data_IF_918879083786
#
_entry.id   IF_918879083786
#
_cell.length_a   1.000
_cell.length_b   1.000
_cell.length_c   1.000
_cell.angle_alpha   90.00
_cell.angle_beta   90.00
_cell.angle_gamma   90.00
#
_symmetry.space_group_name_H-M   'P 1'
#
loop_
_entity.id
_entity.type
_entity.pdbx_description
1 polymer ?
#
# COMPACT_ATOMS: atom_id res chain seq x y z
N UNK A 1 -19.69 16.97 14.38
CA UNK A 1 -20.57 15.67 13.65
C UNK A 1 -20.13 15.15 12.89
N UNK A 2 -20.08 13.31 13.10
CA UNK A 2 -19.48 12.53 12.68
C UNK A 2 -19.97 12.62 10.84
N UNK A 3 -18.54 12.70 10.03
CA UNK A 3 -19.05 12.68 8.68
C UNK A 3 -19.65 11.35 8.11
N UNK A 4 -20.83 11.50 7.91
CA UNK A 4 -21.47 10.11 7.59
C UNK A 4 -20.25 9.51 6.39
N UNK A 5 -20.25 8.07 5.91
CA UNK A 5 -19.68 7.66 4.87
C UNK A 5 -19.60 7.61 3.52
N UNK A 6 -20.68 7.99 3.41
CA UNK A 6 -21.25 8.47 2.39
C UNK A 6 -20.67 9.59 1.31
N UNK A 7 -20.83 10.82 2.42
CA UNK A 7 -20.16 11.75 2.12
C UNK A 7 -18.56 11.71 2.28
N UNK A 8 -18.24 10.86 2.71
CA UNK A 8 -16.50 10.29 2.92
C UNK A 8 -16.21 9.82 1.13
N UNK A 9 -17.19 8.65 1.15
CA UNK A 9 -16.85 8.25 -0.57
C UNK A 9 -17.38 8.93 -1.56
N UNK A 10 -17.85 9.89 -1.65
CA UNK A 10 -18.05 10.30 -2.48
C UNK A 10 -17.26 11.72 -2.58
N UNK A 11 -16.80 12.82 -1.35
CA UNK A 11 -15.73 13.34 -1.50
C UNK A 11 -14.06 12.77 -1.76
N UNK A 12 -13.69 11.54 -1.67
CA UNK A 12 -12.93 10.08 -1.98
C UNK A 12 -12.57 10.22 -3.42
N UNK A 13 -13.54 10.18 -4.38
CA UNK A 13 -13.55 10.25 -5.89
C UNK A 13 -12.65 10.93 -6.42
N UNK A 14 -11.76 10.28 -7.36
CA UNK A 14 -10.57 10.85 -8.22
C UNK A 14 -9.53 10.36 -7.57
N UNK A 15 -8.26 11.25 -8.08
CA UNK A 15 -6.69 11.29 -8.04
C UNK A 15 -6.05 11.82 -6.83
N UNK A 16 -5.59 10.88 -6.43
CA UNK A 16 -3.99 11.24 -4.96
C UNK A 16 -2.91 10.95 -5.23
N UNK A 17 -2.21 11.62 -4.85
CA UNK A 17 -0.55 11.81 -4.59
C UNK A 17 -0.12 11.92 -3.58
N UNK A 18 0.84 10.51 -3.04
CA UNK A 18 1.95 11.75 -1.82
C UNK A 18 2.38 12.51 -1.98
N UNK A 19 2.56 13.51 -1.43
CA UNK A 19 2.66 14.93 -1.10
C UNK A 19 4.61 14.92 -0.91
N UNK A 20 5.00 13.46 -0.43
CA UNK A 20 6.47 13.29 0.17
C UNK A 20 6.60 12.17 0.19
N UNK A 21 8.27 11.53 -0.11
CA UNK A 21 8.30 10.03 0.13
C UNK A 21 7.67 9.69 1.55
N UNK A 22 7.43 8.67 1.67
CA UNK A 22 6.90 7.71 3.24
C UNK A 22 7.77 7.39 3.52
N UNK A 23 7.90 7.06 5.18
CA UNK A 23 8.66 6.08 5.84
C UNK A 23 7.64 4.76 6.05
N UNK A 24 8.24 3.45 5.68
CA UNK A 24 7.08 2.48 6.47
C UNK A 24 8.43 1.27 6.91
N UNK A 25 8.70 1.28 8.69
CA UNK A 25 9.26 0.67 9.06
C UNK A 25 9.04 -0.80 8.14
N UNK A 26 9.92 -1.91 8.39
CA UNK A 26 9.78 -3.24 7.65
C UNK A 26 11.23 -3.67 8.71
N UNK A 27 10.08 -4.88 9.20
CA UNK A 27 11.54 -5.81 10.18
C UNK A 27 12.07 -7.04 9.11
N UNK A 28 13.36 -7.21 9.51
CA UNK A 28 14.14 -8.29 9.45
C UNK A 28 14.07 -9.45 9.60
N UNK A 29 15.05 -10.66 9.24
CA UNK A 29 14.56 -11.90 10.10
C UNK A 29 15.56 -11.94 11.18
N UNK A 30 16.25 -11.09 11.65
CA UNK A 30 17.20 -10.99 12.48
C UNK A 30 16.51 -10.03 14.03
N UNK A 31 15.21 -9.35 13.22
CA UNK A 31 14.55 -8.62 14.31
C UNK A 31 14.47 -7.23 14.27
N UNK A 32 15.84 -6.87 13.51
CA UNK A 32 16.13 -5.20 13.54
C UNK A 32 14.77 -4.51 12.46
N UNK A 33 14.35 -3.46 12.85
CA UNK A 33 13.75 -2.61 12.29
C UNK A 33 14.76 -1.77 11.37
N UNK A 34 14.47 -1.91 10.21
CA UNK A 34 14.94 -0.86 8.44
C UNK A 34 13.81 0.14 8.06
N UNK A 35 14.23 1.03 8.19
CA UNK A 35 12.98 2.30 7.19
C UNK A 35 13.00 1.51 5.62
N UNK A 36 11.85 1.78 5.03
CA UNK A 36 11.82 1.60 3.59
C UNK A 36 10.52 2.67 3.08
N UNK A 37 11.24 3.30 1.64
CA UNK A 37 10.57 4.49 1.82
C UNK A 37 9.62 4.40 0.12
N UNK A 38 8.91 4.82 0.38
CA UNK A 38 8.08 4.98 -1.22
C UNK A 38 7.07 6.30 -1.47
N UNK A 39 6.57 6.64 -2.40
CA UNK A 39 5.54 7.35 -2.57
C UNK A 39 4.26 6.56 -3.33
N UNK A 40 3.04 6.83 -2.91
CA UNK A 40 1.36 6.41 -3.55
C UNK A 40 1.05 7.57 -4.32
N UNK A 41 0.50 6.64 -5.65
CA UNK A 41 -0.44 7.20 -6.56
C UNK A 41 -1.88 7.11 -6.20
N UNK A 42 -2.87 6.98 -5.95
CA UNK A 42 -3.90 5.95 -5.07
C UNK A 42 -4.97 7.16 -6.32
N UNK A 43 -6.28 6.42 -6.54
CA UNK A 43 -7.60 6.57 -7.49
C UNK A 43 -8.44 5.48 -6.66
N UNK A 44 -9.26 6.68 -6.51
CA UNK A 44 -10.74 5.91 -5.77
C UNK A 44 -11.82 6.15 -6.39
N UNK A 45 -12.30 5.08 -7.02
CA UNK A 45 -13.22 4.69 -8.05
C UNK A 45 -14.74 4.57 -7.71
N UNK A 46 -16.33 4.95 -8.62
CA UNK A 46 -17.46 4.06 -7.95
C UNK A 46 -17.08 2.66 -7.43
N UNK A 47 -18.28 2.35 -6.70
CA UNK A 47 -18.50 1.46 -6.16
C UNK A 47 -17.41 0.68 -5.01
N UNK A 48 -16.55 1.65 -4.24
CA UNK A 48 -15.37 1.45 -3.37
C UNK A 48 -14.17 0.86 -4.21
N UNK A 49 -14.63 1.15 -5.53
CA UNK A 49 -12.96 0.22 -6.03
C UNK A 49 -11.79 1.10 -6.05
N UNK A 50 -10.89 0.94 -6.34
CA UNK A 50 -9.76 1.62 -5.91
C UNK A 50 -8.51 0.87 -7.13
N UNK A 51 -7.46 1.76 -7.09
CA UNK A 51 -6.54 1.94 -7.94
C UNK A 51 -4.97 2.32 -7.25
N UNK A 52 -3.96 1.29 -6.64
CA UNK A 52 -2.65 1.98 -6.12
C UNK A 52 -1.61 1.79 -7.18
N UNK A 53 -0.84 2.31 -7.41
CA UNK A 53 0.32 2.06 -7.34
C UNK A 53 1.14 3.23 -5.92
N UNK A 54 2.35 2.35 -5.75
CA UNK A 54 3.07 2.61 -5.26
C UNK A 54 5.12 2.77 -5.78
N UNK A 55 5.69 3.31 -5.65
CA UNK A 55 7.37 3.38 -6.20
C UNK A 55 8.01 2.77 -4.84
N UNK A 56 8.51 1.82 -4.57
CA UNK A 56 9.64 2.16 -3.38
C UNK A 56 10.87 2.63 -3.84
N UNK A 57 11.49 3.29 -3.02
CA UNK A 57 12.63 3.75 -2.78
C UNK A 57 13.94 3.25 -2.03
N UNK A 58 15.04 3.62 -2.43
CA UNK A 58 16.65 3.08 -1.44
C UNK A 58 16.94 4.20 -0.39
N UNK A 59 16.10 5.26 -1.22
CA UNK A 59 16.51 6.52 0.52
C UNK A 59 15.59 7.43 0.16
N UNK A 60 15.66 8.59 1.44
CA UNK A 60 14.63 8.73 2.33
C UNK A 60 14.09 10.62 1.39
N UNK A 61 14.64 10.04 0.11
CA UNK A 61 13.90 11.77 -0.95
C UNK A 61 13.71 11.09 -1.78
N UNK A 62 13.25 9.55 -2.23
CA UNK A 62 12.59 8.92 -3.17
C UNK A 62 13.34 8.86 -4.29
N UNK A 63 14.36 9.48 -4.48
CA UNK A 63 15.25 9.71 -6.17
C UNK A 63 15.84 8.16 -6.06
N UNK A 64 16.05 7.42 -5.63
CA UNK A 64 16.46 5.83 -6.15
C UNK A 64 15.41 4.80 -6.06
N UNK A 65 14.49 4.76 -7.10
CA UNK A 65 13.03 4.30 -7.26
C UNK A 65 13.54 2.67 -7.57
N UNK A 66 13.34 1.78 -7.24
CA UNK A 66 13.67 0.34 -6.67
C UNK A 66 12.87 -0.99 -7.51
N UNK A 67 11.43 -0.44 -6.98
CA UNK A 67 10.52 -1.32 -8.04
C UNK A 67 9.09 -0.50 -8.19
N UNK A 68 8.34 -0.71 -9.04
CA UNK A 68 6.55 -0.26 -8.78
C UNK A 68 5.80 -1.30 -8.64
N UNK A 69 4.67 -1.08 -7.59
CA UNK A 69 4.10 -2.25 -7.37
C UNK A 69 2.61 -1.66 -7.60
N UNK A 70 1.50 -2.49 -8.42
CA UNK A 70 0.26 -1.83 -8.52
C UNK A 70 -0.68 -2.98 -8.25
N UNK A 71 -1.70 -2.31 -7.44
CA UNK A 71 -2.83 -3.24 -6.96
C UNK A 71 -3.99 -2.73 -7.06
N UNK A 72 -5.16 -3.09 -7.67
CA UNK A 72 -6.56 -2.87 -7.56
C UNK A 72 -7.53 -3.55 -7.17
N UNK A 73 -8.16 -3.32 -6.53
CA UNK A 73 -9.52 -4.12 -5.76
C UNK A 73 -10.16 -2.63 -5.31
N UNK A 74 -10.72 -3.51 -3.64
CA UNK A 74 -11.79 -3.12 -3.44
C UNK A 74 -12.16 -2.37 -2.08
N UNK A 75 -12.44 -1.18 -1.38
CA UNK A 75 -12.72 -1.12 -0.32
C UNK A 75 -13.69 -1.44 0.77
N UNK A 76 -13.54 -2.35 1.98
CA UNK A 76 -14.72 -2.64 2.75
C UNK A 76 -14.47 -1.60 3.89
N UNK A 77 -15.96 -0.79 4.11
CA UNK A 77 -16.15 0.15 5.28
C UNK A 77 -16.36 -0.48 6.35
N UNK A 78 -15.32 -0.44 7.84
CA UNK A 78 -15.66 -1.06 8.53
C UNK A 78 -16.13 -0.21 9.97
N UNK A 79 -16.69 0.83 9.27
CA UNK A 79 -16.98 2.08 10.38
C UNK A 79 -15.87 2.94 10.96
N UNK A 80 -16.36 3.60 12.04
CA UNK A 80 -15.56 4.49 12.85
C UNK A 80 -13.98 4.20 13.22
N UNK A 81 -12.98 4.76 12.93
CA UNK A 81 -11.64 4.60 13.60
C UNK A 81 -11.17 5.66 14.76
N UNK A 82 -10.72 5.06 15.98
CA UNK A 82 -10.67 6.00 17.08
C UNK A 82 -9.05 7.03 17.09
N UNK A 83 -9.10 7.03 16.07
CA UNK A 83 -7.50 8.01 15.75
C UNK A 83 -7.49 9.34 15.68
N UNK A 84 -8.78 9.36 15.11
CA UNK A 84 -9.43 10.92 15.14
C UNK A 84 -11.17 10.89 14.56
N UNK A 85 -11.56 12.07 15.13
CA UNK A 85 -12.93 12.24 14.69
C UNK A 85 -13.06 12.29 13.07
N UNK A 86 -14.26 11.42 12.62
CA UNK A 86 -14.44 11.36 11.05
C UNK A 86 -13.33 10.23 10.46
N UNK A 87 -12.81 9.87 11.10
CA UNK A 87 -11.69 8.28 10.48
C UNK A 87 -12.10 7.36 10.68
N UNK A 88 -12.38 6.65 9.42
CA UNK A 88 -12.59 5.61 9.23
C UNK A 88 -12.24 4.41 9.36
N UNK A 89 -12.37 3.27 9.70
CA UNK A 89 -12.11 1.79 9.31
C UNK A 89 -12.39 1.04 8.17
N UNK A 90 -11.20 1.04 7.08
CA UNK A 90 -11.20 0.07 5.96
C UNK A 90 -10.53 -0.89 6.07
N UNK A 91 -10.84 -2.00 4.94
CA UNK A 91 -10.03 -3.35 4.24
C UNK A 91 -9.57 -2.76 3.18
N UNK A 92 -8.36 -2.39 2.72
CA UNK A 92 -8.09 -2.86 1.33
C UNK A 92 -7.79 -3.90 0.90
N UNK A 93 -8.71 -4.67 -0.06
CA UNK A 93 -8.27 -6.10 -0.58
C UNK A 93 -7.87 -5.59 -1.75
N UNK A 94 -6.90 -6.15 -2.53
CA UNK A 94 -6.50 -6.57 -3.73
C UNK A 94 -7.13 -7.66 -4.28
N UNK A 95 -8.16 -7.81 -4.84
CA UNK A 95 -9.00 -8.58 -5.51
C UNK A 95 -8.84 -8.64 -7.33
N UNK A 96 -8.81 -7.33 -7.61
CA UNK A 96 -8.41 -7.59 -8.97
C UNK A 96 -7.29 -7.72 -9.64
N UNK A 97 -6.23 -7.06 -9.39
CA UNK A 97 -4.92 -7.18 -9.57
C UNK A 97 -3.80 -7.17 -8.47
N UNK A 98 -2.32 -7.52 -9.05
CA UNK A 98 -1.49 -7.51 -7.91
C UNK A 98 -0.04 -7.24 -8.98
N UNK A 99 0.55 -6.31 -9.43
CA UNK A 99 1.46 -6.23 -10.11
C UNK A 99 2.73 -6.01 -9.81
N UNK A 100 4.23 -6.63 -9.76
CA UNK A 100 5.46 -5.61 -9.69
C UNK A 100 6.35 -5.65 -11.02
N UNK A 101 6.70 -4.73 -10.75
CA UNK A 101 7.64 -4.39 -12.05
C UNK A 101 9.31 -3.72 -10.83
N UNK A 102 10.16 -4.45 -11.44
CA UNK A 102 11.56 -4.20 -11.27
C UNK A 102 11.89 -2.76 -11.75
N UNK A 103 12.37 -1.55 -11.40
CA UNK A 103 12.91 -0.28 -11.47
C UNK A 103 14.49 0.04 -11.73
N UNK A 104 14.95 -1.14 -11.13
CA UNK A 104 16.54 -1.47 -11.10
C UNK A 104 17.23 -2.70 -11.21
N UNK A 105 18.76 -2.99 -11.91
CA UNK A 105 18.96 -4.47 -12.23
C UNK A 105 19.12 -5.24 -10.78
N UNK A 106 20.00 -4.80 -10.14
CA UNK A 106 19.86 -5.47 -8.57
C UNK A 106 18.49 -5.33 -8.10
N UNK A 107 17.58 -5.40 -8.09
CA UNK A 107 16.26 -5.68 -7.73
C UNK A 107 15.75 -7.20 -8.31
N UNK A 108 15.64 -6.84 -9.35
CA UNK A 108 15.55 -7.96 -10.61
C UNK A 108 16.21 -9.07 -10.41
N UNK A 109 17.38 -8.96 -10.24
CA UNK A 109 18.17 -10.22 -9.94
C UNK A 109 18.19 -10.53 -8.13
N UNK A 110 17.71 -10.30 -7.29
CA UNK A 110 17.13 -10.55 -6.01
C UNK A 110 15.86 -11.51 -6.21
N UNK A 111 14.25 -10.67 -7.56
CA UNK A 111 14.10 -11.24 -7.32
C UNK A 111 14.17 -12.72 -8.26
N UNK A 112 14.95 -12.80 -9.59
CA UNK A 112 15.59 -14.01 -9.98
C UNK A 112 15.95 -14.86 -8.94
N UNK A 113 16.01 -14.68 -7.59
CA UNK A 113 16.65 -15.67 -7.00
C UNK A 113 15.91 -16.08 -5.72
N UNK A 114 14.76 -15.46 -5.25
CA UNK A 114 13.95 -15.57 -4.36
C UNK A 114 12.53 -15.99 -4.98
N UNK A 115 12.18 -15.53 -6.43
CA UNK A 115 10.69 -15.47 -6.66
C UNK A 115 11.00 -15.69 -8.36
N UNK A 116 11.76 -17.20 -8.24
CA UNK A 116 11.70 -17.50 -9.62
C UNK A 116 10.52 -18.55 -9.92
N UNK A 117 10.05 -18.92 -9.04
CA UNK A 117 9.21 -20.07 -9.40
C UNK A 117 7.27 -19.58 -9.74
N UNK A 118 7.26 -19.81 -10.89
CA UNK A 118 5.92 -19.45 -11.01
C UNK A 118 6.20 -18.34 -11.80
N UNK A 119 6.69 -17.64 -12.24
CA UNK A 119 7.36 -16.44 -12.91
C UNK A 119 8.50 -16.57 -13.74
N UNK A 120 7.82 -15.57 -15.16
CA UNK A 120 8.80 -15.26 -15.72
C UNK A 120 10.52 -15.00 -15.63
N UNK A 121 11.46 -14.75 -16.18
CA UNK A 121 12.51 -13.97 -15.75
C UNK A 121 12.37 -12.76 -15.36
N UNK A 122 12.68 -11.86 -14.28
CA UNK A 122 12.14 -10.94 -13.92
C UNK A 122 13.44 -9.71 -14.62
N UNK A 123 13.03 -8.73 -15.02
CA UNK A 123 13.57 -7.64 -15.76
C UNK A 123 13.50 -6.37 -15.76
N UNK A 124 14.12 -5.71 -16.22
CA UNK A 124 13.60 -3.98 -15.36
C UNK A 124 12.64 -3.74 -16.60
N UNK A 125 12.56 -2.77 -15.88
CA UNK A 125 10.67 -2.65 -15.86
C UNK A 125 9.57 -3.43 -17.23
N UNK A 126 10.24 -4.19 -16.72
CA UNK A 126 8.76 -5.50 -17.22
C UNK A 126 8.16 -5.52 -16.19
N UNK A 127 7.03 -5.63 -15.90
CA UNK A 127 5.89 -5.95 -14.47
C UNK A 127 5.35 -7.32 -15.00
N UNK A 128 5.22 -7.93 -14.10
CA UNK A 128 4.62 -9.36 -13.74
C UNK A 128 3.75 -9.12 -12.84
N UNK A 129 2.61 -9.99 -13.08
CA UNK A 129 1.01 -10.24 -12.35
C UNK A 129 1.75 -11.26 -11.17
N UNK A 130 2.21 -10.58 -9.99
CA UNK A 130 1.84 -11.45 -8.49
C UNK A 130 0.53 -11.96 -7.53
N UNK A 131 -0.54 -11.35 -8.29
CA UNK A 131 -1.90 -11.69 -8.17
C UNK A 131 -2.32 -13.50 -8.13
N UNK A 132 -3.00 -13.78 -6.71
CA UNK A 132 -3.29 -14.86 -6.61
C UNK A 132 -2.36 -15.90 -6.50
N UNK A 133 -0.57 -15.30 -6.52
CA UNK A 133 0.62 -16.62 -6.20
C UNK A 133 1.37 -15.93 -5.48
N UNK A 134 2.19 -17.29 -5.02
CA UNK A 134 2.86 -16.86 -3.78
C UNK A 134 3.72 -15.76 -4.35
N UNK A 135 4.18 -15.04 -3.57
CA UNK A 135 5.52 -14.14 -3.69
C UNK A 135 5.95 -13.61 -2.05
N UNK A 136 7.21 -14.28 -1.91
CA UNK A 136 7.66 -13.99 -0.71
C UNK A 136 8.18 -12.88 -0.37
N UNK A 137 8.49 -11.99 -1.32
CA UNK A 137 8.71 -10.44 -1.02
C UNK A 137 7.53 -10.16 -0.11
N UNK A 138 6.38 -9.70 -0.23
CA UNK A 138 5.52 -9.13 -0.28
C UNK A 138 4.94 -10.10 1.22
N UNK A 139 5.22 -11.80 1.24
CA UNK A 139 4.22 -12.40 2.29
C UNK A 139 3.32 -13.11 1.59
N UNK A 140 3.15 -12.82 0.41
CA UNK A 140 1.68 -13.07 -0.29
C UNK A 140 1.73 -14.71 -0.40
N UNK A 141 0.95 -15.48 -0.22
CA UNK A 141 0.47 -16.83 -0.47
C UNK A 141 -0.60 -16.72 -1.51
N UNK A 142 -0.88 -18.00 -1.91
CA UNK A 142 -1.40 -18.85 -3.28
C UNK A 142 -2.41 -18.46 -3.12
N UNK A 143 -3.24 -18.46 -3.54
CA UNK A 143 -5.28 -18.80 -3.12
C UNK A 143 -5.64 -17.81 -2.35
N UNK A 144 -4.83 -16.27 -1.77
CA UNK A 144 -5.32 -15.30 -0.71
C UNK A 144 -5.31 -14.21 -1.43
N UNK A 145 -5.90 -13.77 -1.06
CA UNK A 145 -6.05 -11.32 -1.67
C UNK A 145 -5.36 -11.40 -0.84
N UNK A 146 -4.33 -10.26 -0.79
CA UNK A 146 -3.35 -9.45 -0.05
C UNK A 146 -5.01 -8.72 0.51
N UNK A 147 -4.74 -8.08 1.72
CA UNK A 147 -5.75 -7.40 2.18
C UNK A 147 -4.66 -6.44 3.49
N UNK A 148 -5.26 -5.27 3.20
CA UNK A 148 -4.53 -4.67 4.57
C UNK A 148 -5.79 -4.22 5.29
N UNK A 149 -6.02 -4.44 7.14
CA UNK A 149 -6.22 -3.61 7.87
C UNK A 149 -6.03 -2.27 8.22
N UNK A 150 -6.67 -1.16 7.27
CA UNK A 150 -6.01 0.15 7.59
C UNK A 150 -7.51 1.03 7.59
N UNK A 151 -7.15 2.70 7.76
CA UNK A 151 -7.88 3.37 7.59
C UNK A 151 -7.35 4.37 6.46
N UNK A 152 -8.99 5.04 6.21
CA UNK A 152 -9.07 6.45 5.41
C UNK A 152 -9.35 7.67 6.45
N UNK A 153 -8.85 8.72 6.44
CA UNK A 153 -9.04 9.97 7.20
C UNK A 153 -9.11 11.36 6.53
N UNK A 154 -10.38 11.79 5.75
CA UNK A 154 -10.21 12.87 4.64
C UNK A 154 -10.13 14.44 5.92
N UNK A 155 -9.32 15.45 5.38
CA UNK A 155 -9.28 16.48 6.30
C UNK A 155 -8.65 17.76 4.92
N UNK A 156 -9.92 18.11 4.18
CA UNK A 156 -9.71 19.48 2.97
C UNK A 156 -9.26 18.28 2.02
N UNK A 157 -8.30 18.62 1.39
CA UNK A 157 -7.77 18.35 0.21
C UNK A 157 -6.72 17.07 0.59
N UNK A 158 -6.67 17.01 1.63
CA UNK A 158 -5.29 16.04 2.22
C UNK A 158 -6.46 14.41 2.74
N UNK A 159 -6.02 13.64 1.96
CA UNK A 159 -6.20 11.97 2.33
C UNK A 159 -4.99 10.78 3.21
N UNK A 160 -5.49 10.80 4.49
CA UNK A 160 -4.71 10.50 5.30
C UNK A 160 -4.98 8.57 5.38
N UNK A 161 -3.93 8.08 5.48
CA UNK A 161 -3.83 6.79 5.70
C UNK A 161 -2.98 6.33 7.26
N UNK A 162 -3.10 5.18 7.60
CA UNK A 162 -2.32 4.14 8.69
C UNK A 162 -0.66 4.55 7.69
N UNK A 163 0.01 5.05 9.28
CA UNK A 163 1.24 4.94 9.46
C UNK A 163 1.57 3.77 9.84
N UNK A 164 2.82 2.99 9.03
CA UNK A 164 3.12 1.34 9.81
C UNK A 164 3.47 0.98 11.35
N UNK A 165 3.46 0.53 11.74
CA UNK A 165 3.80 0.25 12.90
C UNK A 165 5.27 0.52 13.20
N UNK A 166 5.57 1.01 14.34
CA UNK A 166 7.01 1.37 14.21
C UNK A 166 7.95 0.10 14.75
N UNK A 167 7.75 -0.64 14.97
CA UNK A 167 8.05 -2.44 15.04
C UNK A 167 7.99 -2.67 13.95
N UNK A 168 7.32 -2.56 12.64
CA UNK A 168 7.05 -3.03 11.23
C UNK A 168 6.44 -3.87 11.31
N UNK A 169 5.33 -4.67 12.06
CA UNK A 169 3.99 -5.08 11.83
C UNK A 169 3.14 -4.38 11.00
N UNK A 170 2.73 -5.02 10.33
CA UNK A 170 1.47 -5.03 9.23
C UNK A 170 0.24 -4.43 9.28
N UNK A 171 -0.65 -4.55 8.90
CA UNK A 171 -1.53 -4.52 8.65
C UNK A 171 -2.78 -5.43 8.33
N UNK A 172 -1.90 -6.91 9.40
CA UNK A 172 -2.78 -8.09 8.50
C UNK A 172 -4.12 -8.56 9.64
N UNK A 173 -3.79 -7.99 10.75
CA UNK A 173 -5.13 -8.25 11.44
C UNK A 173 -5.56 -7.65 11.48
N UNK A 174 -6.65 -7.46 12.42
CA UNK A 174 -7.73 -6.09 12.84
C UNK A 174 -7.04 -5.59 14.19
N UNK A 175 -6.34 -6.48 14.98
CA UNK A 175 -5.83 -5.74 16.27
C UNK A 175 -4.32 -4.87 15.87
N UNK A 176 -3.48 -5.56 14.69
CA UNK A 176 -2.29 -4.48 13.78
C UNK A 176 -3.26 -2.88 13.21
N UNK A 177 -4.14 -2.70 13.25
CA UNK A 177 -4.51 -1.68 12.77
C UNK A 177 -3.95 -0.07 12.88
N UNK A 178 -3.33 0.52 12.26
CA UNK A 178 -2.80 1.79 12.32
C UNK A 178 -3.18 2.84 13.69
N UNK A 179 -1.70 2.94 14.22
CA UNK A 179 -2.07 3.87 15.64
C UNK A 179 -1.98 5.46 15.32
N UNK A 180 -1.16 5.58 14.20
CA UNK A 180 -0.55 6.91 13.41
C UNK A 180 -1.18 7.28 12.16
N UNK A 181 -1.19 8.40 11.64
CA UNK A 181 -1.63 8.62 10.32
C UNK A 181 -0.33 8.71 9.78
N UNK A 182 -0.28 8.56 8.57
CA UNK A 182 1.25 8.53 7.66
C UNK A 182 0.75 10.08 6.47
N UNK A 183 2.02 10.51 6.53
CA UNK A 183 1.92 11.80 5.61
C UNK A 183 1.13 11.28 4.53
N UNK A 184 0.38 12.40 3.96
CA UNK A 184 -1.38 12.40 3.29
C UNK A 184 -0.68 12.38 2.26
N UNK A 185 -1.57 11.87 1.32
CA UNK A 185 -1.77 11.85 -0.40
C UNK A 185 -2.89 13.58 -0.45
N UNK A 186 -2.23 14.28 -1.73
CA UNK A 186 -3.06 15.29 -1.79
C UNK A 186 -3.61 14.75 -3.00
N UNK A 187 -4.90 15.87 -3.28
CA UNK A 187 -6.11 15.79 -4.38
C UNK A 187 -4.71 16.07 -5.91
N UNK A 188 -5.06 15.67 -6.66
CA UNK A 188 -4.47 16.01 -8.19
C UNK A 188 -5.23 16.86 -9.15
#
# INVERSE_FOLDING_TARGET
>A
MAQDVATIKQALLGDWESIAPEIRPSKNPDGSIKPFYLKRAFKYLPSDRFELEIVNSADPYGKVPLAKIRIVGHVTWEGAHPIAPGAQKVNFTADEAYEVTPLVQGFADILNKVASAGYAPWAVNASQSVFGKSFAPFALKEGTNFMEYDLVYLRGDLLFWGARNVDGRGFDTEQNRPTNLQIPLARK
#
